data_IF_932953960226
#
_entry.id   IF_932953960226
#
_cell.length_a   1.000
_cell.length_b   1.000
_cell.length_c   1.000
_cell.angle_alpha   90.00
_cell.angle_beta   90.00
_cell.angle_gamma   90.00
#
_symmetry.space_group_name_H-M   'P 1'
#
loop_
_entity.id
_entity.type
_entity.pdbx_description
1 polymer ?
#
# COMPACT_ATOMS: atom_id res chain seq x y z
N UNK A 1 32.23 13.07 -3.65
CA UNK A 1 30.96 13.58 -3.16
C UNK A 1 30.47 14.58 -4.22
N UNK A 2 28.86 14.54 -4.70
CA UNK A 2 28.12 15.26 -5.00
C UNK A 2 27.15 15.98 -3.86
N UNK A 3 26.64 17.00 -4.13
CA UNK A 3 25.69 18.11 -3.41
C UNK A 3 24.12 17.71 -4.28
N UNK A 4 23.17 17.15 -4.00
CA UNK A 4 22.20 16.73 -4.79
C UNK A 4 20.79 17.79 -4.87
N UNK A 5 21.22 18.02 -3.28
CA UNK A 5 19.60 19.16 -3.75
C UNK A 5 19.79 20.03 -2.45
N UNK A 6 19.18 20.93 -2.23
CA UNK A 6 18.89 21.82 -1.06
C UNK A 6 17.09 22.08 -0.53
N UNK A 7 16.95 22.27 0.60
CA UNK A 7 15.34 22.31 1.12
C UNK A 7 15.49 23.07 2.38
N UNK A 8 14.19 23.44 2.56
CA UNK A 8 14.10 24.91 4.08
C UNK A 8 13.71 22.94 5.06
N UNK A 9 14.42 23.30 6.13
CA UNK A 9 13.57 22.44 7.63
C UNK A 9 13.78 23.08 8.37
N UNK A 10 12.93 22.36 9.28
CA UNK A 10 13.01 23.12 11.03
C UNK A 10 13.79 22.45 11.65
N UNK A 11 14.46 22.76 12.73
CA UNK A 11 15.29 22.00 13.46
C UNK A 11 14.26 21.37 14.20
N UNK A 12 14.89 19.65 14.47
CA UNK A 12 14.27 18.73 14.47
C UNK A 12 12.34 18.52 14.36
N UNK A 13 12.45 18.99 13.39
CA UNK A 13 10.84 18.67 12.55
C UNK A 13 9.48 19.96 12.96
N UNK A 14 9.93 20.75 14.33
CA UNK A 14 9.08 21.91 14.41
C UNK A 14 8.93 22.78 14.24
N UNK A 15 7.97 23.54 13.68
CA UNK A 15 7.58 24.66 13.08
C UNK A 15 8.08 26.00 14.15
N UNK A 16 7.70 25.52 15.56
CA UNK A 16 7.66 26.87 16.31
C UNK A 16 9.52 26.87 16.57
N UNK A 17 10.61 25.93 15.75
CA UNK A 17 12.12 26.07 15.79
C UNK A 17 12.63 27.12 14.79
N UNK A 18 14.11 26.85 14.78
CA UNK A 18 14.88 27.71 14.22
C UNK A 18 14.48 27.13 12.54
N UNK A 19 14.69 27.64 11.51
CA UNK A 19 14.27 27.52 9.92
C UNK A 19 15.74 27.22 9.68
N UNK A 20 16.06 25.94 8.93
CA UNK A 20 17.38 25.42 8.71
C UNK A 20 17.77 25.75 7.25
N UNK A 21 18.41 25.80 6.62
CA UNK A 21 18.72 25.20 5.53
C UNK A 21 19.41 23.64 5.60
N UNK A 22 18.39 22.28 4.76
CA UNK A 22 19.06 20.98 5.03
C UNK A 22 19.38 21.09 3.54
N UNK A 23 20.96 20.79 3.44
CA UNK A 23 21.72 19.85 2.43
C UNK A 23 22.01 18.65 2.09
N UNK A 24 21.65 18.51 0.52
CA UNK A 24 21.44 17.16 0.76
C UNK A 24 22.59 16.42 -0.22
N UNK A 25 23.45 15.44 -0.07
CA UNK A 25 24.47 14.87 -1.05
C UNK A 25 24.91 13.60 -0.35
N UNK A 26 25.64 13.05 -1.24
CA UNK A 26 26.26 11.41 -1.69
C UNK A 26 27.57 11.95 -1.59
N UNK A 27 28.40 10.37 -0.89
CA UNK A 27 29.91 10.43 -1.21
C UNK A 27 30.01 8.65 -1.59
N UNK A 28 30.75 8.54 -2.10
CA UNK A 28 31.17 7.11 -2.64
C UNK A 28 33.05 6.75 -2.25
N UNK A 29 33.40 5.93 -2.40
CA UNK A 29 34.92 5.47 -2.18
C UNK A 29 35.78 5.53 -3.63
N UNK A 30 34.68 5.51 -4.97
CA UNK A 30 35.17 5.69 -6.33
C UNK A 30 34.06 6.79 -6.55
N UNK A 31 35.08 7.05 -7.95
CA UNK A 31 34.60 8.23 -9.16
C UNK A 31 33.37 7.57 -9.77
N UNK A 32 33.57 6.31 -9.95
CA UNK A 32 32.91 5.18 -10.88
C UNK A 32 31.33 5.01 -10.21
N UNK A 33 31.46 4.54 -8.90
CA UNK A 33 30.65 4.05 -8.13
C UNK A 33 29.54 5.16 -8.25
N UNK A 34 30.28 6.48 -7.66
CA UNK A 34 29.68 8.28 -7.97
C UNK A 34 28.64 8.24 -9.21
N UNK A 35 29.45 8.40 -10.09
CA UNK A 35 28.80 8.52 -11.45
C UNK A 35 27.67 7.87 -12.12
N UNK A 36 27.84 6.20 -11.85
CA UNK A 36 26.60 5.18 -11.79
C UNK A 36 25.41 5.75 -10.52
N UNK A 37 25.69 5.92 -9.34
CA UNK A 37 24.85 6.16 -8.68
C UNK A 37 23.58 7.57 -9.16
N UNK A 38 24.65 8.37 -9.60
CA UNK A 38 24.00 9.97 -10.38
C UNK A 38 23.43 9.66 -11.75
N UNK A 39 23.96 8.56 -12.17
CA UNK A 39 23.02 8.30 -13.36
C UNK A 39 21.82 7.32 -13.21
N UNK A 40 21.63 6.63 -12.06
CA UNK A 40 20.47 5.68 -11.83
C UNK A 40 19.30 6.97 -11.12
N UNK A 41 20.28 7.89 -10.63
CA UNK A 41 19.64 9.17 -9.79
C UNK A 41 18.72 10.02 -10.59
N UNK A 42 19.36 10.63 -12.01
CA UNK A 42 18.66 10.85 -13.21
C UNK A 42 17.82 10.24 -14.01
N UNK A 43 18.09 8.79 -13.64
CA UNK A 43 16.74 7.91 -14.93
C UNK A 43 15.59 7.80 -13.42
N UNK A 44 15.99 7.38 -12.11
CA UNK A 44 14.51 7.51 -11.27
C UNK A 44 14.08 8.79 -11.76
N UNK A 45 14.85 9.91 -11.38
CA UNK A 45 13.72 11.16 -11.83
C UNK A 45 12.66 11.30 -13.21
N UNK A 46 13.44 10.98 -13.83
CA UNK A 46 13.10 10.60 -15.34
C UNK A 46 11.56 9.92 -14.90
N UNK A 47 11.47 8.64 -14.65
CA UNK A 47 10.77 7.70 -14.25
C UNK A 47 9.61 8.15 -13.03
N UNK A 48 10.04 9.31 -12.17
CA UNK A 48 9.04 9.53 -11.42
C UNK A 48 7.74 9.54 -11.78
N UNK A 49 6.66 8.90 -10.63
CA UNK A 49 5.63 8.82 -11.22
C UNK A 49 4.33 9.81 -10.87
N UNK A 50 4.67 11.08 -10.52
CA UNK A 50 3.83 12.09 -9.66
C UNK A 50 4.11 13.21 -11.48
N UNK A 51 5.62 13.20 -12.03
CA UNK A 51 5.76 14.04 -13.07
C UNK A 51 5.54 13.14 -14.12
N UNK A 52 4.91 12.22 -14.83
CA UNK A 52 4.45 11.09 -15.38
C UNK A 52 2.71 11.37 -15.44
N UNK A 53 2.61 10.71 -14.20
CA UNK A 53 0.51 11.12 -14.20
C UNK A 53 0.40 12.60 -14.41
N UNK A 54 1.16 13.35 -14.26
CA UNK A 54 0.83 14.93 -15.09
C UNK A 54 1.13 15.12 -16.31
N UNK A 55 2.60 14.64 -16.81
CA UNK A 55 2.76 14.58 -18.53
C UNK A 55 1.70 13.77 -19.04
N UNK A 56 1.33 12.78 -18.24
CA UNK A 56 0.16 11.79 -19.63
C UNK A 56 -0.93 11.79 -19.12
N UNK A 57 -1.49 12.72 -18.33
CA UNK A 57 -2.42 13.13 -17.20
C UNK A 57 -3.38 11.85 -17.07
N UNK A 58 -2.99 10.72 -16.11
CA UNK A 58 -3.44 9.67 -15.73
C UNK A 58 -4.39 9.95 -14.14
N UNK A 59 -3.69 10.98 -13.53
CA UNK A 59 -4.27 11.53 -12.10
C UNK A 59 -4.37 12.85 -12.25
N UNK A 60 -4.98 13.41 -10.79
CA UNK A 60 -4.69 14.56 -9.70
C UNK A 60 -5.39 14.49 -8.85
N UNK A 61 -4.76 15.59 -7.83
CA UNK A 61 -5.38 16.04 -6.70
C UNK A 61 -5.93 17.32 -6.93
N UNK A 62 -7.25 17.13 -5.92
CA UNK A 62 -7.85 18.32 -6.04
C UNK A 62 -8.45 18.89 -4.71
N UNK A 63 -8.15 20.20 -3.73
CA UNK A 63 -7.88 20.62 -2.86
C UNK A 63 -9.25 20.42 -1.82
N UNK A 64 -10.54 20.63 -3.05
CA UNK A 64 -11.88 20.08 -1.85
C UNK A 64 -12.11 18.91 -1.13
N UNK A 65 -11.19 17.87 -2.80
CA UNK A 65 -11.89 16.32 -2.00
C UNK A 65 -9.95 16.17 -0.94
N UNK A 66 -9.30 16.60 -0.93
CA UNK A 66 -8.41 16.96 0.20
C UNK A 66 -7.04 15.77 -0.16
N UNK A 67 -5.93 16.18 0.25
CA UNK A 67 -4.92 15.62 0.18
C UNK A 67 -5.09 13.51 0.38
N UNK A 68 -4.47 12.97 -0.43
CA UNK A 68 -3.97 11.50 -0.23
C UNK A 68 -5.00 10.34 -0.68
N UNK A 69 -6.18 11.82 -1.66
CA UNK A 69 -7.05 10.68 -1.99
C UNK A 69 -6.99 11.41 -3.66
N UNK A 70 -6.15 10.25 -4.51
CA UNK A 70 -6.10 10.76 -5.90
C UNK A 70 -7.13 10.48 -6.56
N UNK A 71 -7.49 11.25 -7.79
CA UNK A 71 -8.55 10.99 -8.79
C UNK A 71 -8.15 10.52 -9.69
N UNK A 72 -8.30 9.60 -10.01
CA UNK A 72 -7.44 8.94 -11.71
C UNK A 72 -8.67 9.59 -13.33
N UNK A 73 -7.88 9.82 -13.98
CA UNK A 73 -8.75 10.22 -15.16
C UNK A 73 -9.41 9.04 -16.04
N UNK A 74 -9.90 9.31 -16.84
CA UNK A 74 -10.33 7.82 -17.78
C UNK A 74 -9.30 7.34 -18.20
N UNK A 75 -7.90 8.03 -18.28
CA UNK A 75 -6.95 7.17 -19.10
C UNK A 75 -5.92 6.66 -17.56
N UNK A 76 -5.81 6.74 -17.13
CA UNK A 76 -5.27 6.16 -15.84
C UNK A 76 -6.11 5.21 -15.03
N UNK A 77 -7.36 5.62 -14.89
CA UNK A 77 -8.43 4.40 -14.97
C UNK A 77 -8.29 2.99 -15.49
N UNK A 78 -8.24 3.56 -16.80
CA UNK A 78 -8.22 2.13 -17.82
C UNK A 78 -6.61 1.44 -17.88
N UNK A 79 -6.03 2.15 -17.36
CA UNK A 79 -3.87 1.62 -17.19
C UNK A 79 -4.65 0.98 -15.69
N UNK A 80 -4.80 1.20 -14.81
CA UNK A 80 -5.38 0.84 -13.69
C UNK A 80 -6.45 -0.78 -13.76
N UNK A 81 -7.10 -0.75 -14.55
CA UNK A 81 -8.41 -1.76 -14.49
C UNK A 81 -7.52 -2.46 -15.54
N UNK A 82 -6.82 -2.37 -16.08
CA UNK A 82 -6.15 -3.29 -17.17
C UNK A 82 -5.16 -4.49 -16.30
N UNK A 83 -4.27 -3.66 -15.28
CA UNK A 83 -3.18 -4.11 -14.38
C UNK A 83 -4.03 -4.96 -13.21
N UNK A 84 -4.89 -4.87 -13.22
CA UNK A 84 -5.82 -5.46 -11.53
C UNK A 84 -6.19 -6.67 -12.29
N UNK A 85 -7.11 -6.32 -13.72
CA UNK A 85 -7.34 -7.64 -14.41
C UNK A 85 -6.38 -8.74 -14.62
N UNK A 86 -5.50 -8.58 -14.95
CA UNK A 86 -4.04 -8.93 -15.17
C UNK A 86 -3.64 -9.56 -14.06
N UNK A 87 -3.53 -9.13 -12.92
CA UNK A 87 -2.88 -10.49 -11.88
C UNK A 87 -3.94 -10.69 -11.06
N UNK A 88 -5.58 -10.32 -11.36
CA UNK A 88 -6.81 -10.98 -10.84
C UNK A 88 -6.58 -12.32 -11.48
N UNK A 89 -6.45 -12.35 -12.45
CA UNK A 89 -6.51 -13.74 -13.87
C UNK A 89 -5.61 -14.28 -13.54
N UNK A 90 -4.09 -14.14 -13.05
CA UNK A 90 -3.11 -14.73 -13.06
C UNK A 90 -2.77 -15.41 -11.41
N UNK A 91 -3.28 -14.49 -10.63
CA UNK A 91 -3.55 -15.11 -9.18
C UNK A 91 -5.01 -16.13 -9.23
N UNK A 92 -5.78 -16.61 -9.91
CA UNK A 92 -6.79 -17.20 -10.00
C UNK A 92 -6.94 -18.24 -10.79
N UNK A 93 -5.95 -17.88 -12.54
CA UNK A 93 -5.93 -18.79 -12.97
C UNK A 93 -4.47 -19.81 -12.81
N UNK A 94 -3.41 -19.16 -12.43
CA UNK A 94 -2.16 -19.73 -12.73
C UNK A 94 -1.95 -20.30 -11.28
N UNK A 95 -1.99 -19.47 -10.47
CA UNK A 95 -1.80 -19.19 -8.99
C UNK A 95 -2.73 -20.26 -8.12
N UNK A 96 -3.84 -20.59 -8.37
CA UNK A 96 -4.71 -21.07 -7.39
C UNK A 96 -5.11 -20.59 -5.92
N UNK A 97 -5.35 -19.10 -6.17
CA UNK A 97 -6.02 -18.53 -5.51
C UNK A 97 -7.76 -18.25 -5.53
N UNK A 98 -8.27 -18.59 -4.70
CA UNK A 98 -9.28 -17.75 -4.75
C UNK A 98 -10.40 -16.94 -4.36
N UNK A 99 -10.97 -16.10 -4.56
CA UNK A 99 -11.21 -14.56 -4.50
C UNK A 99 -12.62 -14.75 -3.80
N UNK A 100 -12.11 -13.45 -2.37
CA UNK A 100 -12.95 -13.08 -1.82
C UNK A 100 -13.45 -11.19 -1.65
N UNK A 101 -14.39 -11.57 -1.21
CA UNK A 101 -14.88 -9.88 -1.18
C UNK A 101 -15.61 -9.92 0.02
N UNK A 102 -15.00 -8.24 0.75
CA UNK A 102 -14.83 -8.12 2.02
C UNK A 102 -15.53 -6.69 2.06
N UNK A 103 -16.93 -6.76 3.56
CA UNK A 103 -17.16 -5.15 3.20
C UNK A 103 -15.73 -4.23 3.97
N UNK A 104 -16.33 -2.91 3.77
CA UNK A 104 -15.04 -2.14 3.71
C UNK A 104 -15.19 -0.89 4.92
N UNK A 105 -15.86 -1.37 6.09
CA UNK A 105 -15.93 -1.05 7.13
C UNK A 105 -16.30 -1.97 8.09
N UNK A 106 -15.84 -2.11 9.47
CA UNK A 106 -16.42 -2.85 10.61
C UNK A 106 -16.54 -2.31 11.86
N UNK A 107 -17.11 -2.84 12.57
CA UNK A 107 -17.04 -2.39 14.22
C UNK A 107 -15.77 -2.41 15.15
N UNK A 108 -15.48 -2.05 15.34
CA UNK A 108 -14.30 -1.38 16.08
C UNK A 108 -14.06 -2.78 17.30
N UNK A 109 -15.00 -3.87 17.48
CA UNK A 109 -14.72 -4.92 18.08
C UNK A 109 -13.56 -6.06 17.14
N UNK A 110 -13.73 -6.12 15.88
CA UNK A 110 -13.54 -7.19 14.83
C UNK A 110 -11.77 -6.37 15.15
N UNK A 111 -11.24 -5.19 15.03
CA UNK A 111 -10.12 -4.73 14.83
C UNK A 111 -9.55 -4.67 16.69
N UNK A 112 -10.32 -4.76 17.96
CA UNK A 112 -9.92 -5.08 19.23
C UNK A 112 -9.66 -6.65 19.06
N UNK A 113 -9.94 -7.42 18.22
CA UNK A 113 -9.74 -8.94 18.44
C UNK A 113 -8.77 -8.92 17.29
N UNK A 114 -8.23 -8.31 16.52
CA UNK A 114 -7.33 -8.70 15.75
C UNK A 114 -5.96 -7.76 16.41
N UNK A 115 -5.81 -7.04 17.49
CA UNK A 115 -4.93 -6.28 18.16
C UNK A 115 -4.58 -4.71 17.36
N UNK A 116 -5.70 -4.96 16.09
CA UNK A 116 -4.77 -3.15 15.26
C UNK A 116 -5.63 -2.25 16.05
N UNK A 117 -6.82 -2.12 17.08
CA UNK A 117 -7.23 -1.34 17.74
C UNK A 117 -6.24 -0.76 18.44
N UNK A 118 -5.41 -1.43 19.45
CA UNK A 118 -4.60 -0.99 20.29
C UNK A 118 -3.43 -0.70 19.85
N UNK A 119 -2.58 -1.19 18.43
CA UNK A 119 -1.63 -0.74 17.88
C UNK A 119 -1.61 0.39 16.52
N UNK A 120 -2.43 0.54 16.20
CA UNK A 120 -2.49 1.37 15.09
C UNK A 120 -4.09 2.21 14.97
N UNK A 121 -4.47 2.89 16.20
CA UNK A 121 -5.64 3.49 16.07
C UNK A 121 -5.61 4.87 15.58
N UNK A 122 -4.02 5.53 15.52
CA UNK A 122 -3.83 6.70 15.13
C UNK A 122 -4.34 6.64 13.67
N UNK A 123 -3.82 5.32 13.28
CA UNK A 123 -3.83 5.19 11.52
C UNK A 123 -4.81 4.78 11.05
N UNK A 124 -6.13 5.26 11.77
CA UNK A 124 -7.79 4.44 11.39
C UNK A 124 -8.74 5.80 10.82
N UNK A 125 -9.34 5.60 9.92
CA UNK A 125 -10.34 6.48 9.88
C UNK A 125 -12.05 6.02 10.63
N UNK A 126 -12.01 6.44 12.01
CA UNK A 126 -13.03 5.82 13.21
C UNK A 126 -14.18 7.04 12.53
N UNK A 127 -15.35 6.02 12.80
CA UNK A 127 -16.59 6.62 12.58
C UNK A 127 -17.61 6.55 13.92
N UNK A 128 -18.19 7.48 14.05
CA UNK A 128 -19.20 7.67 15.83
C UNK A 128 -18.22 7.48 17.12
N UNK A 129 -16.67 8.02 16.88
CA UNK A 129 -16.35 7.76 18.34
C UNK A 129 -16.51 8.15 19.32
N UNK A 130 -17.34 9.57 19.23
CA UNK A 130 -17.60 10.13 20.47
C UNK A 130 -19.14 10.19 20.67
N UNK A 131 -20.12 8.80 19.88
CA UNK A 131 -21.69 8.75 20.44
C UNK A 131 -21.85 7.77 20.80
N UNK A 132 -22.33 8.46 22.02
CA UNK A 132 -23.31 7.51 23.02
C UNK A 132 -24.19 6.33 21.91
N UNK A 133 -24.88 7.21 21.39
CA UNK A 133 -26.31 6.61 20.92
C UNK A 133 -25.76 5.17 19.41
N UNK A 134 -24.60 5.72 19.02
CA UNK A 134 -24.37 4.70 17.65
C UNK A 134 -22.74 3.79 17.66
N UNK A 135 -23.01 3.15 17.61
CA UNK A 135 -21.83 1.72 17.56
C UNK A 135 -20.40 2.57 16.82
N UNK A 136 -19.79 2.35 17.43
CA UNK A 136 -17.66 2.83 16.84
C UNK A 136 -17.95 1.84 15.62
N UNK A 137 -17.57 2.14 14.98
CA UNK A 137 -17.15 1.67 13.71
C UNK A 137 -15.61 1.98 13.04
N UNK A 138 -14.62 1.58 12.14
CA UNK A 138 -13.64 1.98 11.21
C UNK A 138 -13.97 1.51 9.69
N UNK A 139 -13.20 2.25 9.50
CA UNK A 139 -12.76 2.43 7.53
C UNK A 139 -11.04 0.93 7.93
N UNK A 140 -11.75 0.00 7.15
CA UNK A 140 -10.68 -1.08 7.10
C UNK A 140 -9.27 -0.53 6.80
N UNK A 141 -8.09 -0.60 7.71
CA UNK A 141 -6.64 -0.30 7.38
C UNK A 141 -5.99 -1.62 6.19
N UNK A 142 -6.58 -2.42 6.41
CA UNK A 142 -6.38 -3.85 5.95
C UNK A 142 -7.78 -5.21 6.07
N UNK A 143 -6.97 -5.89 5.13
CA UNK A 143 -7.95 -6.72 4.78
C UNK A 143 -7.95 -8.20 5.41
N UNK A 144 -6.71 -8.49 6.05
CA UNK A 144 -6.56 -9.94 7.18
C UNK A 144 -7.70 -9.90 8.03
N UNK A 145 -8.61 -9.11 9.27
CA UNK A 145 -9.31 -10.06 9.99
C UNK A 145 -10.96 -10.03 9.14
N UNK A 146 -10.79 -9.60 8.24
CA UNK A 146 -12.08 -10.26 7.65
C UNK A 146 -11.93 -11.22 6.63
N UNK A 147 -11.20 -11.62 5.76
CA UNK A 147 -10.95 -12.91 5.08
C UNK A 147 -11.02 -13.59 6.30
N UNK A 148 -10.40 -13.59 7.20
CA UNK A 148 -10.23 -15.04 8.78
C UNK A 148 -11.71 -15.19 8.84
N UNK A 149 -12.57 -14.46 9.02
CA UNK A 149 -14.13 -14.47 9.06
C UNK A 149 -14.58 -15.49 8.06
N UNK A 150 -14.63 -15.22 6.40
CA UNK A 150 -14.62 -15.59 5.26
C UNK A 150 -14.21 -17.18 5.42
N UNK A 151 -13.17 -17.43 5.88
CA UNK A 151 -12.76 -19.11 6.32
C UNK A 151 -13.05 -19.85 7.41
N UNK A 152 -13.19 -18.87 8.42
CA UNK A 152 -13.98 -19.82 9.20
C UNK A 152 -15.77 -19.69 9.34
N UNK A 153 -16.19 -19.31 8.33
CA UNK A 153 -17.24 -19.44 7.89
C UNK A 153 -17.81 -20.74 7.60
N UNK A 154 -16.97 -21.29 7.32
CA UNK A 154 -17.00 -22.71 6.67
C UNK A 154 -16.15 -24.09 7.21
N UNK A 155 -16.74 -25.22 7.79
CA UNK A 155 -16.30 -26.42 8.22
C UNK A 155 -14.73 -26.48 7.03
N UNK A 156 -13.54 -26.79 7.52
CA UNK A 156 -12.24 -27.50 6.84
C UNK A 156 -11.52 -27.73 7.62
N UNK A 157 -11.43 -28.85 6.39
CA UNK A 157 -10.14 -30.33 7.02
C UNK A 157 -8.95 -29.52 6.20
N UNK A 158 -7.99 -30.54 7.53
CA UNK A 158 -6.49 -30.72 6.92
C UNK A 158 -5.97 -30.62 5.76
N UNK A 159 -7.07 -31.52 4.55
CA UNK A 159 -6.43 -31.79 3.84
C UNK A 159 -7.36 -30.51 2.18
N UNK A 160 -7.69 -29.63 2.82
CA UNK A 160 -8.13 -28.37 2.37
C UNK A 160 -6.61 -27.54 1.64
N UNK A 161 -6.01 -27.87 2.74
CA UNK A 161 -4.89 -26.86 2.97
C UNK A 161 -3.97 -26.71 1.75
N UNK A 162 -2.79 -26.35 1.69
CA UNK A 162 -2.98 -25.10 2.03
C UNK A 162 -4.13 -23.91 1.07
N UNK A 163 -5.11 -23.36 2.24
CA UNK A 163 -5.90 -22.30 1.37
C UNK A 163 -5.82 -21.20 0.97
N UNK A 164 -5.76 -20.71 -0.09
CA UNK A 164 -5.25 -19.33 -0.38
C UNK A 164 -6.09 -18.76 -1.01
N UNK A 165 -6.60 -17.47 0.07
CA UNK A 165 -7.78 -16.57 -0.33
C UNK A 165 -6.63 -14.75 -1.14
N UNK A 166 -7.41 -14.11 -1.82
CA UNK A 166 -7.03 -13.39 -1.84
C UNK A 166 -8.21 -11.84 -2.71
N UNK A 167 -7.82 -10.92 -2.26
CA UNK A 167 -9.11 -9.71 -2.49
C UNK A 167 -8.10 -8.81 -3.27
N UNK A 168 -9.10 -8.06 -4.39
CA UNK A 168 -8.60 -6.93 -4.54
C UNK A 168 -9.73 -5.94 -3.81
N UNK A 169 -8.43 -5.12 -3.07
CA UNK A 169 -9.01 -4.36 -1.85
C UNK A 169 -8.86 -3.22 -2.04
N UNK A 170 -9.72 -2.08 -1.37
CA UNK A 170 -9.55 -1.00 -1.24
C UNK A 170 -9.77 -0.60 0.89
N UNK A 171 -8.28 -0.06 0.87
CA UNK A 171 -7.99 0.14 1.95
C UNK A 171 -8.07 1.91 2.50
N UNK A 172 -7.59 2.31 3.74
CA UNK A 172 -8.02 3.46 4.19
C UNK A 172 -6.95 3.36 5.02
N UNK A 173 -6.19 4.60 4.76
CA UNK A 173 -5.17 4.84 6.22
C UNK A 173 -5.31 6.73 6.30
N UNK A 174 -5.26 6.74 7.90
CA UNK A 174 -5.25 8.24 8.24
C UNK A 174 -4.18 9.00 8.14
N UNK A 175 -3.11 8.82 7.24
CA UNK A 175 -1.99 9.70 6.99
C UNK A 175 -1.72 10.95 6.90
N UNK A 176 -0.79 11.25 7.94
CA UNK A 176 -0.17 12.96 8.08
C UNK A 176 -0.17 13.37 6.77
N UNK A 177 -0.45 14.44 6.97
CA UNK A 177 -0.31 15.45 5.85
C UNK A 177 1.26 15.14 4.76
N UNK A 178 2.18 15.43 5.92
CA UNK A 178 3.65 15.98 5.73
C UNK A 178 4.31 14.45 5.08
N UNK A 179 3.71 13.01 5.35
CA UNK A 179 3.97 11.91 5.23
C UNK A 179 3.08 11.29 3.52
N UNK A 180 2.51 11.61 3.14
CA UNK A 180 1.68 11.36 2.09
C UNK A 180 3.03 12.08 0.30
N UNK A 181 2.61 10.84 -0.20
CA UNK A 181 3.83 11.40 -1.50
C UNK A 181 3.25 10.70 -2.39
N UNK A 182 2.63 11.52 -3.64
CA UNK A 182 1.91 10.76 -4.82
C UNK A 182 1.02 9.90 -5.21
N UNK A 183 1.52 8.76 -5.40
CA UNK A 183 0.77 7.21 -4.97
C UNK A 183 0.82 6.62 -4.32
N UNK A 184 2.23 6.65 -3.63
CA UNK A 184 3.26 5.77 -3.20
C UNK A 184 2.32 5.31 -1.45
N UNK A 185 2.44 6.57 -0.66
CA UNK A 185 1.52 7.20 0.51
C UNK A 185 0.17 7.67 0.09
N UNK A 186 -1.21 7.18 0.52
CA UNK A 186 -1.92 7.55 -0.02
C UNK A 186 -2.91 7.64 1.28
N UNK A 187 -4.33 8.18 1.10
CA UNK A 187 -4.79 7.38 2.02
C UNK A 187 -5.89 6.78 2.21
N UNK A 188 -6.01 6.37 1.20
CA UNK A 188 -7.35 5.60 0.17
C UNK A 188 -6.72 4.62 -0.84
N UNK A 189 -6.40 3.82 -1.23
CA UNK A 189 -5.46 2.85 -2.22
C UNK A 189 -6.54 1.57 -2.12
N UNK A 190 -5.93 0.69 -3.49
CA UNK A 190 -6.42 -0.28 -3.69
C UNK A 190 -5.18 -1.38 -3.25
N UNK A 191 -5.25 -2.47 -2.89
CA UNK A 191 -4.25 -3.43 -3.39
C UNK A 191 -4.38 -4.99 -3.56
N UNK A 192 -3.87 -5.75 -4.60
CA UNK A 192 -4.27 -7.27 -4.41
C UNK A 192 -3.57 -7.56 -3.36
N UNK A 193 -4.23 -8.03 -2.08
CA UNK A 193 -3.48 -9.01 -1.31
C UNK A 193 -4.18 -10.35 -1.02
N UNK A 194 -3.13 -11.41 -0.19
CA UNK A 194 -3.60 -12.58 0.08
C UNK A 194 -3.63 -12.65 1.17
N UNK A 195 -4.22 -13.96 1.73
CA UNK A 195 -3.62 -14.65 2.99
C UNK A 195 -3.98 -16.76 2.98
N UNK A 196 -3.29 -17.25 3.15
CA UNK A 196 -2.77 -18.41 3.00
C UNK A 196 -2.81 -19.13 4.50
N UNK A 197 -4.04 -19.90 4.45
CA UNK A 197 -4.34 -20.87 5.41
C UNK A 197 -3.24 -22.13 5.52
N UNK A 198 -2.35 -22.69 6.14
CA UNK A 198 -1.61 -23.81 5.84
C UNK A 198 -1.53 -24.43 7.11
N UNK A 199 -0.65 -25.67 6.94
CA UNK A 199 -0.14 -26.38 7.92
C UNK A 199 2.05 -26.16 8.21
N UNK A 200 2.19 -26.00 9.28
CA UNK A 200 3.38 -25.68 9.51
C UNK A 200 4.34 -26.20 8.23
N UNK A 201 4.29 -27.60 7.92
CA UNK A 201 5.00 -28.26 7.10
C UNK A 201 4.84 -27.84 5.46
N UNK A 202 3.90 -27.25 5.31
CA UNK A 202 3.46 -26.20 3.83
C UNK A 202 4.59 -24.96 3.74
N UNK A 203 4.80 -24.50 5.09
CA UNK A 203 5.22 -23.15 5.16
C UNK A 203 6.42 -22.53 4.31
N UNK A 204 7.20 -23.57 3.97
CA UNK A 204 8.52 -23.15 3.08
C UNK A 204 8.20 -23.47 1.58
N UNK A 205 6.86 -24.21 1.23
CA UNK A 205 6.59 -24.47 -0.38
C UNK A 205 6.14 -23.30 -0.68
N UNK A 206 4.79 -22.53 0.40
CA UNK A 206 4.19 -21.38 0.43
C UNK A 206 4.78 -20.12 -0.20
N UNK A 207 5.57 -19.60 0.61
CA UNK A 207 7.04 -18.73 1.04
C UNK A 207 7.49 -18.43 -0.27
N UNK A 208 7.65 -19.74 -0.67
CA UNK A 208 8.78 -20.16 -2.26
C UNK A 208 7.89 -19.61 -2.99
N UNK A 209 6.62 -20.12 -3.62
CA UNK A 209 5.68 -19.70 -4.54
C UNK A 209 5.13 -18.00 -4.03
N UNK A 210 4.88 -17.45 -2.99
CA UNK A 210 4.98 -16.30 -3.09
C UNK A 210 6.17 -15.82 -3.66
N UNK A 211 7.16 -15.37 -3.15
CA UNK A 211 8.41 -14.78 -3.75
C UNK A 211 8.61 -15.30 -5.43
N UNK A 212 8.04 -16.48 -5.68
CA UNK A 212 8.13 -16.44 -7.43
C UNK A 212 6.85 -15.85 -8.17
N UNK A 213 5.70 -15.68 -7.29
CA UNK A 213 4.75 -15.04 -7.94
C UNK A 213 5.28 -13.13 -7.94
N UNK A 214 6.07 -13.14 -6.89
CA UNK A 214 6.65 -12.00 -6.19
C UNK A 214 7.06 -10.81 -7.65
N UNK A 215 8.04 -12.62 -7.94
CA UNK A 215 9.29 -11.88 -8.80
C UNK A 215 8.89 -12.17 -10.36
N UNK A 216 7.95 -12.53 -10.82
CA UNK A 216 7.42 -12.81 -11.77
C UNK A 216 6.76 -11.48 -12.26
N UNK A 217 5.73 -10.91 -11.43
CA UNK A 217 5.20 -9.70 -11.29
C UNK A 217 6.23 -8.78 -11.45
N UNK A 218 7.06 -8.63 -10.42
CA UNK A 218 8.18 -7.50 -10.44
C UNK A 218 8.58 -7.51 -11.92
N UNK A 219 9.13 -8.36 -12.52
CA UNK A 219 9.85 -8.61 -13.83
C UNK A 219 9.00 -8.64 -14.89
N UNK A 220 7.67 -8.83 -15.11
CA UNK A 220 6.79 -8.41 -15.97
C UNK A 220 6.15 -7.05 -16.30
N UNK A 221 6.21 -6.46 -14.88
CA UNK A 221 6.20 -4.98 -15.16
C UNK A 221 7.66 -3.92 -15.54
N UNK A 222 8.52 -4.61 -15.44
CA UNK A 222 10.26 -3.93 -15.08
C UNK A 222 10.61 -3.13 -14.38
#
# INVERSE_FOLDING_TARGET
FKLTSSSMAYWRGNSDKARLQRIYGTAFNKKEELKEYLEKFEDAKRRDHNKLGREMGLFTTVDVIGQGLPLFTPKGTKMIMKLQRWIEDLEDKEWGYVRTRTPLMAKSDLYKISGHWDHYMDGMFILNKDSDDKETMALRPMTCPFQYYVYMNEQHSYRDLPYRMSETSTLFRNEDSGEMHGLTRVRQFTITEAHIILCPEQAEEELTRCTELCHYVMTTLG
#
